data_IF_733385140651
#
_entry.id   IF_733385140651
#
_cell.length_a   1.000
_cell.length_b   1.000
_cell.length_c   1.000
_cell.angle_alpha   90.00
_cell.angle_beta   90.00
_cell.angle_gamma   90.00
#
_symmetry.space_group_name_H-M   'P 1'
#
loop_
_entity.id
_entity.type
_entity.pdbx_description
1 polymer ?
#
# COMPACT_ATOMS: atom_id res chain seq x y z
N UNK A 1 -33.36 -57.21 -19.79
CA UNK A 1 -32.23 -56.30 -20.85
C UNK A 1 -31.31 -55.48 -20.20
N UNK A 2 -30.38 -56.11 -19.70
CA UNK A 2 -28.72 -56.05 -20.56
C UNK A 2 -28.71 -54.65 -20.78
N UNK A 3 -27.34 -54.00 -20.25
CA UNK A 3 -26.11 -53.20 -20.16
C UNK A 3 -26.77 -51.40 -21.07
N UNK A 4 -26.80 -51.20 -20.09
CA UNK A 4 -26.36 -49.39 -20.54
C UNK A 4 -25.95 -49.20 -18.69
N UNK A 5 -24.75 -49.24 -18.17
CA UNK A 5 -23.97 -49.10 -16.74
C UNK A 5 -22.89 -48.23 -17.70
N UNK A 6 -22.49 -47.28 -17.07
CA UNK A 6 -21.20 -46.38 -16.96
C UNK A 6 -20.57 -45.91 -18.24
N UNK A 7 -21.57 -44.79 -19.07
CA UNK A 7 -20.63 -43.88 -19.66
C UNK A 7 -21.20 -42.23 -19.48
N UNK A 8 -20.16 -41.74 -19.25
CA UNK A 8 -19.98 -40.09 -19.46
C UNK A 8 -20.09 -39.61 -17.75
N UNK A 9 -19.22 -40.56 -16.86
CA UNK A 9 -18.36 -39.78 -15.87
C UNK A 9 -17.44 -39.44 -15.81
N UNK A 10 -16.98 -39.06 -17.00
CA UNK A 10 -15.14 -38.55 -17.14
C UNK A 10 -15.60 -37.48 -17.90
N UNK A 11 -15.68 -36.56 -17.20
CA UNK A 11 -15.41 -34.94 -17.56
C UNK A 11 -14.28 -34.06 -16.87
N UNK A 12 -13.55 -34.58 -16.92
CA UNK A 12 -12.17 -33.97 -16.82
C UNK A 12 -11.61 -33.01 -15.32
N UNK A 13 -11.54 -33.68 -14.42
CA UNK A 13 -11.11 -32.56 -13.15
C UNK A 13 -9.67 -32.67 -13.68
N UNK A 14 -9.63 -31.84 -14.75
CA UNK A 14 -8.31 -30.86 -14.72
C UNK A 14 -8.02 -30.23 -13.64
N UNK A 15 -7.93 -30.84 -12.37
CA UNK A 15 -7.45 -29.49 -11.64
C UNK A 15 -5.65 -29.22 -12.06
N UNK A 16 -5.61 -28.26 -12.76
CA UNK A 16 -4.22 -27.07 -13.23
C UNK A 16 -3.73 -27.07 -12.06
N UNK A 17 -2.82 -27.87 -11.34
CA UNK A 17 -2.07 -27.12 -10.01
C UNK A 17 -1.44 -26.27 -10.58
N UNK A 18 -2.29 -24.32 -10.42
CA UNK A 18 -1.61 -23.27 -10.36
C UNK A 18 -0.76 -23.49 -9.42
N UNK A 19 0.66 -23.85 -9.36
CA UNK A 19 1.38 -23.18 -8.15
C UNK A 19 1.54 -21.73 -8.27
N UNK A 20 0.60 -21.93 -7.02
CA UNK A 20 0.47 -20.61 -6.85
C UNK A 20 1.90 -19.82 -6.48
N UNK A 21 2.30 -19.12 -7.67
CA UNK A 21 3.36 -17.82 -7.59
C UNK A 21 3.17 -17.09 -6.17
N UNK A 22 3.74 -16.94 -5.25
CA UNK A 22 3.59 -16.36 -4.44
C UNK A 22 4.97 -14.98 -4.68
N UNK A 23 4.25 -13.83 -4.88
CA UNK A 23 5.09 -12.81 -5.40
C UNK A 23 4.90 -11.23 -4.25
N UNK A 24 6.15 -11.28 -3.77
CA UNK A 24 6.68 -10.16 -2.52
C UNK A 24 6.54 -9.08 -2.78
N UNK A 25 5.82 -8.56 -2.11
CA UNK A 25 5.10 -7.13 -2.16
C UNK A 25 6.94 -6.16 -1.87
N UNK A 26 6.94 -4.87 -3.01
CA UNK A 26 8.34 -4.05 -2.80
C UNK A 26 7.44 -2.96 -1.34
N UNK A 27 7.86 -2.63 -0.65
CA UNK A 27 8.07 -1.66 0.26
C UNK A 27 7.90 0.14 -0.50
N UNK A 28 7.05 1.04 -0.34
CA UNK A 28 6.99 2.35 -0.44
C UNK A 28 8.03 3.12 -0.42
N UNK A 29 8.64 4.01 -1.81
CA UNK A 29 9.85 3.90 -1.76
C UNK A 29 9.56 5.63 -1.11
N UNK A 30 8.91 6.26 -1.85
CA UNK A 30 9.06 7.83 -1.19
C UNK A 30 8.32 8.24 0.16
N UNK A 31 9.10 8.21 1.44
CA UNK A 31 8.52 9.41 2.24
C UNK A 31 8.61 10.34 2.37
N UNK A 32 7.69 10.98 2.27
CA UNK A 32 7.44 12.60 2.25
C UNK A 32 8.39 13.22 2.96
N UNK A 33 8.88 14.82 3.08
CA UNK A 33 10.01 15.53 3.89
C UNK A 33 8.92 16.61 4.77
N UNK A 34 9.00 16.61 5.76
CA UNK A 34 8.59 17.91 6.31
C UNK A 34 9.31 19.44 5.97
N UNK A 35 8.33 20.23 5.37
CA UNK A 35 8.81 21.39 5.36
C UNK A 35 9.33 21.85 6.56
N UNK A 36 10.75 22.77 6.24
CA UNK A 36 11.02 23.38 7.30
C UNK A 36 10.31 24.51 7.82
N UNK A 37 10.30 24.98 9.35
CA UNK A 37 9.56 26.12 9.64
C UNK A 37 10.47 27.26 9.01
N UNK A 38 9.95 28.12 8.92
CA UNK A 38 10.68 29.52 8.52
C UNK A 38 10.98 30.07 9.59
N UNK A 39 12.35 31.00 9.98
CA UNK A 39 13.08 31.53 10.94
C UNK A 39 12.08 32.40 11.61
N UNK A 40 11.39 33.37 10.92
CA UNK A 40 10.62 34.26 11.23
C UNK A 40 9.14 33.12 12.13
N UNK A 41 9.07 32.12 12.00
CA UNK A 41 7.56 31.67 12.71
C UNK A 41 7.96 31.10 14.46
N UNK A 42 7.46 32.05 15.06
CA UNK A 42 7.98 31.23 16.71
C UNK A 42 6.51 30.53 16.88
N UNK A 43 6.82 28.73 17.27
CA UNK A 43 6.13 28.08 17.30
C UNK A 43 5.08 27.73 18.84
N UNK A 44 6.43 28.60 20.17
CA UNK A 44 6.17 28.16 21.14
C UNK A 44 5.03 29.22 21.30
N UNK A 45 4.93 30.41 20.84
CA UNK A 45 4.42 31.81 21.40
C UNK A 45 2.63 31.69 20.23
N UNK A 46 3.06 31.08 19.24
CA UNK A 46 1.98 30.78 17.70
C UNK A 46 2.12 32.48 17.17
N UNK A 47 3.08 32.84 17.51
CA UNK A 47 3.55 34.11 16.65
C UNK A 47 4.16 33.79 15.71
N UNK A 48 3.89 35.14 14.21
CA UNK A 48 5.05 35.50 13.19
C UNK A 48 5.76 36.59 13.05
N UNK A 49 6.40 37.10 12.22
CA UNK A 49 6.93 38.52 11.62
C UNK A 49 7.32 38.05 10.29
N UNK A 50 6.85 37.02 9.77
CA UNK A 50 7.07 36.47 8.28
C UNK A 50 6.38 37.39 7.79
N UNK A 51 7.34 38.46 6.07
CA UNK A 51 5.99 38.91 5.14
C UNK A 51 4.91 37.55 4.65
N UNK A 52 4.29 38.40 3.61
CA UNK A 52 2.68 37.41 3.46
C UNK A 52 3.40 36.25 2.11
N UNK A 53 4.20 36.43 1.77
CA UNK A 53 4.43 35.35 0.76
C UNK A 53 5.53 34.27 1.44
N UNK A 54 6.38 34.90 2.18
CA UNK A 54 6.99 33.54 3.28
C UNK A 54 5.70 33.03 4.03
N UNK A 55 5.11 33.22 4.55
CA UNK A 55 4.04 32.84 5.23
C UNK A 55 3.10 31.61 4.61
N UNK A 56 2.49 32.36 3.38
CA UNK A 56 1.52 31.36 2.30
C UNK A 56 2.65 30.54 1.94
N UNK A 57 4.06 30.50 1.39
CA UNK A 57 4.22 29.49 0.44
C UNK A 57 4.71 28.59 1.60
N UNK A 58 5.39 28.87 2.88
CA UNK A 58 5.17 28.10 3.65
C UNK A 58 4.09 26.79 3.90
N UNK A 59 2.89 28.09 4.36
CA UNK A 59 1.50 27.15 4.57
C UNK A 59 0.83 26.20 3.31
N UNK A 60 1.32 26.60 2.13
CA UNK A 60 1.23 25.93 0.91
C UNK A 60 2.19 24.30 1.09
N UNK A 61 3.59 24.68 1.22
CA UNK A 61 4.32 23.20 1.42
C UNK A 61 3.75 22.43 2.55
N UNK A 62 3.19 23.17 3.68
CA UNK A 62 2.76 22.24 4.38
C UNK A 62 1.28 21.08 4.15
N UNK A 63 0.15 21.84 3.06
CA UNK A 63 -0.38 21.26 2.57
C UNK A 63 -0.14 20.17 1.51
N UNK A 64 0.78 20.53 0.94
CA UNK A 64 1.19 19.93 0.21
C UNK A 64 1.77 18.42 0.76
N UNK A 65 3.04 18.53 1.75
CA UNK A 65 3.21 17.29 2.85
C UNK A 65 2.19 16.73 2.94
N UNK A 66 1.29 17.01 3.68
CA UNK A 66 0.25 16.49 4.50
C UNK A 66 -0.74 15.62 3.39
N UNK A 67 -0.83 16.19 1.92
CA UNK A 67 -1.11 15.36 1.47
C UNK A 67 -0.40 14.06 0.75
N UNK A 68 0.81 14.57 0.81
CA UNK A 68 1.91 13.33 1.04
C UNK A 68 1.89 12.71 1.76
N UNK A 69 1.83 12.92 2.97
CA UNK A 69 2.12 11.86 4.30
C UNK A 69 0.55 10.85 4.17
N UNK A 70 -0.77 11.48 3.75
CA UNK A 70 -2.05 10.44 3.34
C UNK A 70 -1.84 9.57 2.85
N UNK A 71 -1.08 9.78 1.37
CA UNK A 71 -1.05 9.13 0.62
C UNK A 71 0.24 7.97 0.96
N UNK A 72 1.18 8.31 1.61
CA UNK A 72 2.29 7.64 1.70
C UNK A 72 1.93 6.49 3.01
N UNK A 73 0.56 6.83 3.49
CA UNK A 73 -0.08 5.87 4.86
C UNK A 73 -0.43 4.97 4.21
N UNK A 74 -1.18 5.73 3.28
CA UNK A 74 -2.41 4.92 2.17
C UNK A 74 -1.46 3.61 1.23
N UNK A 75 -0.46 3.45 1.02
CA UNK A 75 0.82 2.79 0.32
C UNK A 75 1.33 2.07 1.69
N UNK A 76 1.36 2.09 2.73
CA UNK A 76 2.15 1.39 3.58
C UNK A 76 0.89 0.34 4.04
N UNK A 77 0.09 1.00 4.04
CA UNK A 77 -1.38 -0.02 4.49
C UNK A 77 -1.59 -1.22 3.56
N UNK A 78 -1.23 -0.79 1.75
CA UNK A 78 -1.23 -1.37 1.11
C UNK A 78 -0.01 -2.63 1.09
N UNK A 79 1.12 -1.94 1.19
CA UNK A 79 1.90 -2.98 1.41
C UNK A 79 2.23 -3.84 2.43
N UNK A 80 1.83 -3.76 4.25
CA UNK A 80 0.91 -4.24 4.89
C UNK A 80 0.28 -5.80 4.33
N UNK A 81 -0.99 -5.04 3.89
CA UNK A 81 -1.63 -5.94 3.46
C UNK A 81 -1.11 -7.01 2.67
N UNK A 82 -0.31 -6.94 1.32
CA UNK A 82 0.30 -7.04 0.42
C UNK A 82 1.11 -8.38 1.05
N UNK A 83 2.01 -7.95 1.89
CA UNK A 83 2.89 -8.69 2.85
C UNK A 83 2.29 -9.69 3.40
N UNK A 84 1.44 -9.45 3.95
CA UNK A 84 0.37 -10.69 4.87
C UNK A 84 -0.09 -11.67 3.67
N UNK A 85 -0.81 -10.89 2.78
CA UNK A 85 -1.00 -12.12 1.74
C UNK A 85 0.16 -13.01 1.28
N UNK A 86 0.88 -12.49 0.82
CA UNK A 86 2.19 -13.42 0.58
C UNK A 86 2.67 -14.04 1.32
N UNK A 87 3.05 -13.41 2.74
CA UNK A 87 3.18 -14.93 3.57
C UNK A 87 2.38 -16.03 3.97
N UNK A 88 1.05 -15.90 3.86
CA UNK A 88 -0.54 -17.26 3.84
C UNK A 88 0.14 -17.73 2.52
N UNK A 89 0.30 -17.25 1.32
CA UNK A 89 0.68 -18.11 0.13
C UNK A 89 1.63 -18.62 0.26
N UNK A 90 3.11 -18.64 0.64
CA UNK A 90 4.24 -19.29 1.04
C UNK A 90 3.84 -20.14 2.06
N UNK A 91 3.08 -20.04 3.23
CA UNK A 91 2.86 -21.14 4.23
C UNK A 91 2.26 -22.16 3.45
N UNK A 92 0.44 -21.71 2.86
CA UNK A 92 0.22 -22.59 2.13
C UNK A 92 0.80 -24.03 1.15
N UNK A 93 1.73 -23.07 0.73
CA UNK A 93 2.41 -24.26 -0.12
C UNK A 93 3.43 -25.19 0.25
N UNK A 94 3.37 -25.23 1.65
CA UNK A 94 3.98 -26.04 2.66
C UNK A 94 3.09 -27.26 3.42
N UNK A 95 1.90 -27.04 3.20
CA UNK A 95 1.08 -27.79 3.99
C UNK A 95 0.18 -28.65 2.76
#
# INVERSE_FOLDING_TARGET
>A
MKKNLCLIFIINFFTTNLYAFCAAPSPPYFKPIKPSVPFCVNQFTKTHNCDSWTINSYNSAIRTYNYEVDNYINELNRYVKSASDYAQCEASNLQ
#
